data_IF_026478371174
#
_entry.id   IF_026478371174
#
_cell.length_a   1.000
_cell.length_b   1.000
_cell.length_c   1.000
_cell.angle_alpha   90.00
_cell.angle_beta   90.00
_cell.angle_gamma   90.00
#
_symmetry.space_group_name_H-M   'P 1'
#
loop_
_entity.id
_entity.type
_entity.pdbx_description
1 polymer ?
#
# COMPACT_ATOMS: atom_id res chain seq x y z
N UNK A 1 18.04 23.48 -24.93
CA UNK A 1 18.56 23.80 -23.95
C UNK A 1 17.64 25.55 -23.49
N UNK A 2 16.04 24.87 -23.04
CA UNK A 2 14.68 25.92 -22.53
C UNK A 2 14.43 24.90 -21.71
N UNK A 3 15.07 23.88 -20.84
CA UNK A 3 14.27 23.45 -19.77
C UNK A 3 14.66 24.73 -18.80
N UNK A 4 13.49 24.69 -17.44
CA UNK A 4 13.62 25.45 -16.55
C UNK A 4 14.34 25.00 -15.32
N UNK A 5 14.95 25.69 -14.31
CA UNK A 5 16.19 24.68 -12.97
C UNK A 5 15.56 24.37 -12.48
N UNK A 6 13.87 25.03 -12.07
CA UNK A 6 13.37 24.62 -10.84
C UNK A 6 12.56 23.45 -10.82
N UNK A 7 12.07 22.58 -10.29
CA UNK A 7 11.11 21.46 -10.20
C UNK A 7 9.63 21.57 -9.92
N UNK A 8 9.49 22.76 -9.20
CA UNK A 8 7.92 22.88 -8.55
C UNK A 8 7.35 23.49 -9.44
N UNK A 9 5.96 22.62 -9.85
CA UNK A 9 4.94 23.42 -11.12
C UNK A 9 3.97 24.60 -10.84
N UNK A 10 4.46 25.06 -9.12
CA UNK A 10 3.71 26.66 -8.87
C UNK A 10 4.46 27.49 -9.93
N UNK A 11 6.12 27.41 -10.37
CA UNK A 11 6.65 28.39 -11.46
C UNK A 11 5.86 28.37 -13.17
N UNK A 12 4.98 27.24 -13.08
CA UNK A 12 4.74 27.48 -14.48
C UNK A 12 4.13 28.56 -14.77
N UNK A 13 3.70 29.03 -15.84
CA UNK A 13 2.20 29.77 -16.75
C UNK A 13 0.97 29.27 -15.45
N UNK A 14 0.37 30.02 -14.47
CA UNK A 14 -0.98 29.89 -13.72
C UNK A 14 -0.28 28.31 -12.96
N UNK A 15 0.57 28.42 -12.52
CA UNK A 15 1.29 27.50 -11.86
C UNK A 15 0.42 27.25 -10.44
N UNK A 16 0.27 28.20 -9.58
CA UNK A 16 -0.68 28.09 -8.52
C UNK A 16 -1.74 27.50 -8.72
N UNK A 17 -2.88 28.11 -9.66
CA UNK A 17 -4.13 28.01 -9.96
C UNK A 17 -4.10 25.94 -10.71
N UNK A 18 -2.91 25.69 -11.28
CA UNK A 18 -2.92 24.26 -11.84
C UNK A 18 -2.92 23.63 -10.99
N UNK A 19 -1.87 23.97 -9.78
CA UNK A 19 -1.46 22.73 -8.03
C UNK A 19 -2.81 22.70 -7.37
N UNK A 20 -3.70 24.11 -7.34
CA UNK A 20 -4.58 23.99 -6.87
C UNK A 20 -5.90 23.14 -7.50
N UNK A 21 -5.96 23.42 -8.28
CA UNK A 21 -6.75 21.87 -9.57
C UNK A 21 -6.10 20.75 -9.32
N UNK A 22 -4.75 20.31 -9.28
CA UNK A 22 -4.24 19.10 -8.59
C UNK A 22 -4.80 18.58 -7.51
N UNK A 23 -4.64 19.27 -6.60
CA UNK A 23 -5.14 19.06 -4.85
C UNK A 23 -6.70 18.69 -4.75
N UNK A 24 -7.61 19.62 -5.55
CA UNK A 24 -8.61 19.39 -5.80
C UNK A 24 -9.48 18.08 -6.28
N UNK A 25 -8.31 17.43 -7.70
CA UNK A 25 -8.44 16.36 -8.46
C UNK A 25 -8.27 14.94 -7.64
N UNK A 26 -6.75 14.90 -6.90
CA UNK A 26 -6.46 13.86 -6.41
C UNK A 26 -6.80 13.44 -5.11
N UNK A 27 -7.57 15.08 -4.63
CA UNK A 27 -7.71 14.71 -2.77
C UNK A 27 -9.14 14.45 -2.78
N UNK A 28 -9.91 15.21 -3.83
CA UNK A 28 -11.37 15.15 -3.50
C UNK A 28 -11.38 16.55 -2.72
N UNK A 29 -10.78 17.29 -2.19
CA UNK A 29 -11.23 18.31 -1.23
C UNK A 29 -11.01 19.72 -1.46
N UNK A 30 -11.41 20.65 -0.71
CA UNK A 30 -11.32 21.82 -0.79
C UNK A 30 -9.89 22.42 0.26
N UNK A 31 -9.45 21.38 0.43
CA UNK A 31 -8.06 21.92 1.68
C UNK A 31 -6.98 22.58 1.06
N UNK A 32 -6.81 23.45 1.50
CA UNK A 32 -5.37 24.37 0.86
C UNK A 32 -4.13 23.75 0.96
N UNK A 33 -3.37 24.03 0.26
CA UNK A 33 -1.69 22.94 0.26
C UNK A 33 -1.21 23.16 1.88
N UNK A 34 -1.12 24.15 2.30
CA UNK A 34 -0.89 24.60 3.42
C UNK A 34 -1.63 23.99 4.84
N UNK A 35 -2.83 23.57 4.50
CA UNK A 35 -3.46 23.07 5.45
C UNK A 35 -3.35 21.01 5.00
N UNK A 36 -3.00 20.80 3.71
CA UNK A 36 -2.14 19.44 3.64
C UNK A 36 -0.94 19.44 4.20
N UNK A 37 -0.21 20.48 3.89
CA UNK A 37 1.26 20.10 4.11
C UNK A 37 1.52 20.24 6.03
N UNK A 38 0.36 21.27 6.85
CA UNK A 38 0.44 20.82 8.31
C UNK A 38 0.03 19.40 8.92
N UNK A 39 -1.20 18.97 7.84
CA UNK A 39 -1.76 17.31 8.29
C UNK A 39 -0.45 16.69 8.29
N UNK A 40 0.26 16.24 7.08
CA UNK A 40 1.32 15.76 6.95
C UNK A 40 2.39 16.01 7.94
N UNK A 41 2.46 16.99 8.46
CA UNK A 41 3.89 17.60 9.55
C UNK A 41 3.13 16.38 10.87
N UNK A 42 1.86 16.72 10.73
CA UNK A 42 0.85 16.63 12.14
C UNK A 42 1.23 14.52 11.90
N UNK A 43 0.91 14.48 11.10
CA UNK A 43 1.03 12.32 11.12
C UNK A 43 1.97 12.09 11.22
N UNK A 44 3.14 12.58 10.26
CA UNK A 44 4.41 12.28 10.48
C UNK A 44 4.84 12.02 11.69
N UNK A 45 4.38 13.19 12.80
CA UNK A 45 4.81 13.29 14.35
C UNK A 45 3.97 12.29 15.18
N UNK A 46 2.83 11.73 14.70
CA UNK A 46 2.06 10.85 15.55
C UNK A 46 2.70 9.73 15.18
N UNK A 47 3.08 9.22 13.87
CA UNK A 47 3.56 7.97 13.46
C UNK A 47 5.07 7.54 13.68
N UNK A 48 5.71 8.53 13.55
CA UNK A 48 7.01 8.56 14.45
C UNK A 48 6.76 8.43 15.97
N UNK A 49 5.91 8.84 16.24
CA UNK A 49 5.61 7.87 17.98
C UNK A 49 5.51 7.01 18.29
N UNK A 50 4.85 6.62 17.48
CA UNK A 50 4.37 5.33 17.71
C UNK A 50 5.25 3.90 16.88
N UNK A 51 6.17 4.42 16.22
CA UNK A 51 7.23 3.52 15.55
C UNK A 51 8.38 3.34 16.80
N UNK A 52 8.31 4.86 17.44
CA UNK A 52 9.59 4.76 18.70
C UNK A 52 8.93 3.80 19.88
N UNK A 53 7.58 3.92 20.06
CA UNK A 53 6.65 2.66 20.87
C UNK A 53 6.92 1.13 20.36
N UNK A 54 7.05 1.06 19.44
CA UNK A 54 6.98 -0.44 19.01
C UNK A 54 8.77 -0.66 18.88
N UNK A 55 9.49 0.16 19.20
CA UNK A 55 11.04 -0.06 19.12
C UNK A 55 11.26 -0.67 20.72
N UNK A 56 10.77 0.06 21.55
CA UNK A 56 10.77 -0.19 22.93
C UNK A 56 9.52 -2.11 23.07
N UNK A 57 8.53 -1.84 22.18
CA UNK A 57 8.18 -3.63 22.22
C UNK A 57 8.82 -4.74 21.95
N UNK A 58 9.95 -4.14 20.56
CA UNK A 58 10.55 -5.07 20.13
C UNK A 58 11.90 -5.15 21.21
N UNK A 59 12.10 -4.21 22.36
CA UNK A 59 12.99 -4.33 23.30
C UNK A 59 14.37 -4.53 22.84
N UNK A 60 14.69 -3.30 22.07
CA UNK A 60 15.07 -3.31 20.59
C UNK A 60 16.16 -2.26 21.53
N UNK A 61 17.30 -2.36 21.96
CA UNK A 61 18.88 -1.38 22.98
C UNK A 61 19.18 -0.63 21.62
N UNK A 62 19.71 0.30 22.60
CA UNK A 62 19.94 1.50 21.24
C UNK A 62 19.15 2.71 20.81
N UNK A 63 19.79 3.53 19.79
CA UNK A 63 18.91 4.58 19.22
C UNK A 63 18.09 4.34 18.06
N UNK A 64 17.00 4.97 17.58
CA UNK A 64 16.23 4.44 16.59
C UNK A 64 16.93 4.27 15.44
N UNK A 65 18.01 5.09 15.24
CA UNK A 65 18.56 4.47 13.67
C UNK A 65 19.46 3.53 13.77
N UNK A 66 19.93 3.45 15.06
CA UNK A 66 20.58 1.88 14.94
C UNK A 66 19.56 0.88 15.12
N UNK A 67 18.01 1.17 15.02
CA UNK A 67 16.85 0.41 14.88
C UNK A 67 16.68 0.14 13.06
N UNK A 68 16.85 1.59 12.79
CA UNK A 68 16.13 1.25 11.36
C UNK A 68 17.04 0.79 10.88
N UNK A 69 19.03 0.92 11.05
CA UNK A 69 19.48 0.24 10.95
C UNK A 69 19.66 -1.38 10.75
N UNK A 70 19.18 -1.48 11.74
CA UNK A 70 19.02 -3.44 12.26
C UNK A 70 18.15 -4.04 11.51
N UNK A 71 16.98 -3.29 11.01
CA UNK A 71 15.81 -3.62 10.03
C UNK A 71 16.73 -3.84 9.02
N UNK A 72 17.03 -2.95 8.48
CA UNK A 72 17.46 -2.91 6.90
C UNK A 72 18.59 -3.95 6.68
N UNK A 73 19.59 -3.87 7.50
CA UNK A 73 20.81 -5.24 7.33
C UNK A 73 20.94 -6.64 7.90
N UNK A 74 20.11 -7.05 8.78
CA UNK A 74 19.65 -8.06 9.53
C UNK A 74 19.23 -9.23 8.24
N UNK A 75 20.44 -9.96 8.09
CA UNK A 75 19.44 -11.09 6.88
C UNK A 75 18.57 -11.75 7.37
N UNK A 76 17.64 -11.61 8.81
CA UNK A 76 16.67 -12.82 9.09
C UNK A 76 15.11 -11.87 8.33
N UNK A 77 15.60 -10.91 8.28
CA UNK A 77 14.43 -9.54 7.57
C UNK A 77 14.21 -10.11 6.19
N UNK A 78 15.46 -11.01 5.71
CA UNK A 78 15.10 -10.79 3.62
C UNK A 78 14.68 -12.63 3.47
N UNK A 79 14.65 -12.76 2.36
CA UNK A 79 14.16 -14.07 1.77
C UNK A 79 15.55 -14.40 0.58
N UNK A 80 15.64 -15.46 0.35
CA UNK A 80 16.83 -15.59 -0.08
C UNK A 80 16.57 -16.51 -1.21
N UNK A 81 14.79 -16.98 -1.62
CA UNK A 81 14.17 -17.39 -2.50
C UNK A 81 12.76 -16.62 -3.15
N UNK A 82 12.83 -16.83 -4.18
CA UNK A 82 11.81 -16.06 -4.87
C UNK A 82 10.29 -17.09 -4.16
N UNK A 83 10.54 -18.40 -4.34
CA UNK A 83 9.38 -19.08 -3.92
C UNK A 83 9.02 -19.06 -2.44
N UNK A 84 9.73 -18.62 -1.96
CA UNK A 84 9.49 -18.38 -0.14
C UNK A 84 9.39 -17.38 -0.49
N UNK A 85 9.39 -16.04 -0.35
CA UNK A 85 8.78 -14.98 -0.65
C UNK A 85 7.32 -14.68 -1.32
N UNK A 86 7.26 -15.79 -2.20
CA UNK A 86 5.57 -15.49 -2.70
C UNK A 86 4.93 -16.60 -2.16
N UNK A 87 5.48 -17.79 -1.56
CA UNK A 87 4.65 -18.45 -0.32
C UNK A 87 4.54 -17.49 0.74
N UNK A 88 5.41 -16.96 1.69
CA UNK A 88 4.68 -16.18 2.55
C UNK A 88 3.56 -14.69 1.81
N UNK A 89 3.87 -14.61 0.90
CA UNK A 89 2.54 -13.19 0.50
C UNK A 89 1.23 -14.59 0.29
N UNK A 90 1.19 -15.73 -0.11
CA UNK A 90 0.18 -16.12 -0.66
C UNK A 90 -0.14 -17.27 1.04
N UNK A 91 0.16 -17.38 2.11
CA UNK A 91 -0.07 -17.48 3.66
C UNK A 91 -0.75 -16.30 3.93
N UNK A 92 -0.11 -15.25 3.99
CA UNK A 92 -0.59 -14.15 4.48
C UNK A 92 -2.18 -13.89 3.56
N UNK A 93 -2.46 -13.55 2.52
CA UNK A 93 -3.66 -13.49 1.47
C UNK A 93 -4.58 -14.48 2.04
N UNK A 94 -4.25 -15.66 2.11
CA UNK A 94 -5.40 -16.20 3.03
C UNK A 94 -5.52 -16.85 4.23
N UNK A 95 -4.72 -16.15 5.34
CA UNK A 95 -4.92 -15.95 6.40
C UNK A 95 -6.30 -14.20 6.35
N UNK A 96 -5.62 -13.32 5.29
CA UNK A 96 -7.08 -12.42 5.24
C UNK A 96 -8.76 -13.01 4.92
N UNK A 97 -8.19 -13.93 3.81
CA UNK A 97 -9.65 -14.44 3.20
C UNK A 97 -10.08 -14.86 4.29
N UNK A 98 -9.83 -15.60 5.44
CA UNK A 98 -10.30 -16.06 6.63
C UNK A 98 -10.71 -15.21 7.48
N UNK A 99 -10.57 -13.94 7.80
CA UNK A 99 -10.90 -12.92 7.95
C UNK A 99 -12.30 -11.85 7.96
N UNK A 100 -12.22 -11.78 6.30
CA UNK A 100 -13.02 -10.95 5.58
C UNK A 100 -14.58 -11.58 5.80
N UNK A 101 -14.80 -12.56 6.34
CA UNK A 101 -16.51 -12.48 6.46
C UNK A 101 -16.87 -11.69 7.54
N UNK A 102 -15.97 -11.89 8.70
CA UNK A 102 -16.18 -11.24 10.20
C UNK A 102 -16.71 -9.57 10.28
N UNK A 103 -16.01 -8.92 9.05
CA UNK A 103 -15.92 -7.31 8.45
C UNK A 103 -16.64 -7.11 7.49
N UNK A 104 -16.64 -7.97 6.66
CA UNK A 104 -17.93 -7.50 5.07
C UNK A 104 -18.67 -8.34 4.76
N UNK A 105 -19.92 -7.71 4.73
CA UNK A 105 -21.46 -8.78 4.62
C UNK A 105 -21.33 -9.07 3.15
N UNK A 106 -20.56 -8.31 2.57
CA UNK A 106 -20.52 -8.15 0.47
C UNK A 106 -18.97 -8.70 0.07
N UNK A 107 -18.52 -10.09 -0.48
CA UNK A 107 -17.17 -10.10 -0.94
C UNK A 107 -17.43 -10.36 -2.21
N UNK A 108 -16.42 -9.87 -3.15
CA UNK A 108 -16.60 -10.14 -4.38
C UNK A 108 -16.59 -11.30 -5.06
N UNK A 109 -17.24 -11.86 -6.61
CA UNK A 109 -16.85 -13.35 -6.48
C UNK A 109 -16.07 -13.40 -7.43
N UNK A 110 -15.16 -12.66 -8.24
CA UNK A 110 -13.97 -12.29 -9.07
C UNK A 110 -12.64 -13.24 -7.99
N UNK A 111 -12.24 -13.99 -8.11
CA UNK A 111 -10.80 -14.86 -7.75
C UNK A 111 -9.71 -13.80 -7.88
N UNK A 112 -8.84 -14.16 -6.85
CA UNK A 112 -7.45 -13.45 -7.21
C UNK A 112 -6.41 -14.80 -6.71
N UNK A 113 -5.01 -14.14 -6.76
CA UNK A 113 -3.73 -14.62 -6.22
C UNK A 113 -2.58 -14.29 -6.58
N UNK A 114 -1.56 -14.35 -6.12
CA UNK A 114 -0.34 -14.15 -6.15
C UNK A 114 0.63 -14.41 -6.83
N UNK A 115 1.32 -13.52 -7.46
CA UNK A 115 2.48 -13.71 -8.83
C UNK A 115 3.58 -12.96 -9.04
N UNK A 116 5.32 -13.32 -9.37
CA UNK A 116 5.62 -12.34 -9.39
C UNK A 116 5.53 -11.64 -10.64
N UNK A 117 6.26 -10.25 -10.40
CA UNK A 117 6.17 -9.09 -11.35
C UNK A 117 7.05 -10.24 -12.81
N UNK A 118 6.73 -9.80 -13.90
CA UNK A 118 7.65 -10.83 -14.82
C UNK A 118 8.98 -10.00 -15.16
N UNK A 119 10.38 -10.75 -15.00
CA UNK A 119 11.97 -10.60 -14.79
C UNK A 119 11.94 -9.17 -15.70
N UNK A 120 11.43 -8.69 -17.04
CA UNK A 120 11.49 -7.98 -18.22
C UNK A 120 11.28 -6.62 -17.65
N UNK A 121 10.09 -6.75 -16.99
CA UNK A 121 9.58 -5.40 -16.08
C UNK A 121 9.80 -5.52 -14.69
N UNK A 122 10.52 -6.38 -13.91
CA UNK A 122 10.71 -6.04 -12.56
C UNK A 122 11.85 -4.81 -11.95
N UNK A 123 12.87 -4.78 -12.47
CA UNK A 123 13.76 -3.91 -12.21
C UNK A 123 13.13 -2.13 -12.33
N UNK A 124 12.31 -2.21 -13.11
CA UNK A 124 11.41 -0.91 -13.09
C UNK A 124 9.94 -0.44 -12.82
N UNK A 125 9.60 -1.53 -11.76
CA UNK A 125 8.41 -1.68 -10.98
C UNK A 125 8.65 -1.86 -9.69
N UNK A 126 7.07 -1.07 -8.98
CA UNK A 126 7.64 -1.18 -7.74
C UNK A 126 7.74 -2.30 -6.70
N UNK A 127 7.80 -2.51 -5.65
CA UNK A 127 7.76 -3.47 -4.69
C UNK A 127 6.33 -4.12 -4.93
N UNK A 128 5.31 -3.66 -5.13
CA UNK A 128 3.97 -4.68 -5.82
C UNK A 128 2.75 -3.85 -6.51
N UNK A 129 1.95 -4.10 -7.03
CA UNK A 129 0.97 -3.35 -7.30
C UNK A 129 -0.01 -4.49 -7.34
N UNK A 130 -1.39 -4.31 -7.58
CA UNK A 130 -2.50 -4.96 -7.67
C UNK A 130 -3.36 -4.93 -9.40
N UNK A 131 -3.21 -6.36 -10.55
CA UNK A 131 -3.71 -5.92 -11.57
C UNK A 131 -5.12 -6.31 -11.53
N UNK A 132 -5.70 -5.64 -11.89
CA UNK A 132 -7.25 -6.03 -11.98
C UNK A 132 -7.45 -6.89 -13.06
N UNK A 133 -8.41 -8.09 -12.50
CA UNK A 133 -8.89 -9.08 -13.03
C UNK A 133 -10.30 -8.52 -14.07
N UNK A 134 -10.96 -9.14 -14.72
CA UNK A 134 -12.08 -9.70 -15.66
C UNK A 134 -13.12 -10.54 -15.35
N UNK A 135 -14.25 -10.43 -14.74
CA UNK A 135 -15.11 -11.57 -14.65
C UNK A 135 -15.55 -12.21 -16.05
N UNK A 136 -16.05 -10.84 -16.78
CA UNK A 136 -16.45 -11.58 -18.26
C UNK A 136 -15.56 -12.13 -19.16
N UNK A 137 -14.03 -12.05 -19.19
CA UNK A 137 -13.05 -12.56 -19.89
C UNK A 137 -12.62 -14.04 -19.04
N UNK A 138 -13.20 -13.84 -18.00
CA UNK A 138 -12.34 -15.40 -16.96
C UNK A 138 -11.00 -15.18 -16.24
N UNK A 139 -10.90 -13.56 -16.50
CA UNK A 139 -9.76 -13.18 -15.38
C UNK A 139 -9.47 -13.37 -14.39
N UNK A 140 -8.70 -13.87 -13.18
CA UNK A 140 -8.79 -13.30 -12.40
C UNK A 140 -7.70 -12.20 -11.87
N UNK A 141 -8.22 -11.37 -10.38
CA UNK A 141 -7.21 -10.28 -10.39
C UNK A 141 -5.80 -11.36 -9.61
N UNK A 142 -4.67 -10.38 -9.79
CA UNK A 142 -3.55 -10.52 -9.01
C UNK A 142 -2.28 -9.63 -8.43
N UNK A 143 -2.35 -10.01 -7.07
CA UNK A 143 -1.40 -9.14 -6.40
C UNK A 143 0.43 -10.12 -6.97
N UNK A 144 0.52 -8.78 -7.51
CA UNK A 144 1.91 -8.82 -8.50
C UNK A 144 3.23 -8.14 -7.79
N UNK A 145 3.67 -9.13 -7.06
CA UNK A 145 4.89 -9.36 -6.46
C UNK A 145 6.15 -9.41 -6.75
N UNK A 146 7.25 -8.59 -6.63
CA UNK A 146 8.37 -8.07 -7.14
C UNK A 146 9.63 -8.89 -6.75
N UNK A 147 9.99 -10.03 -7.08
CA UNK A 147 11.25 -11.16 -6.67
C UNK A 147 12.42 -10.37 -7.19
N UNK A 148 12.47 -9.11 -7.75
CA UNK A 148 13.98 -8.58 -7.91
C UNK A 148 14.28 -8.06 -7.04
N UNK A 149 15.95 -8.15 -6.80
CA UNK A 149 16.40 -7.99 -5.70
C UNK A 149 16.00 -7.94 -3.91
N UNK A 150 15.71 -9.11 -3.75
CA UNK A 150 15.09 -9.80 -2.59
C UNK A 150 15.69 -9.25 -1.31
N UNK A 151 16.60 -9.04 -1.15
CA UNK A 151 17.90 -8.40 -0.07
C UNK A 151 16.67 -6.44 -0.14
N UNK A 152 15.88 -6.38 -0.76
CA UNK A 152 15.30 -4.61 -0.90
C UNK A 152 13.61 -5.01 -0.32
N UNK A 153 12.96 -6.40 -0.12
CA UNK A 153 11.91 -6.91 -0.06
C UNK A 153 11.79 -7.40 1.94
N UNK A 154 11.95 -6.46 2.57
CA UNK A 154 11.75 -7.07 3.90
C UNK A 154 10.49 -7.83 4.46
N UNK A 155 10.59 -9.06 5.16
CA UNK A 155 9.50 -9.64 5.82
C UNK A 155 8.51 -9.23 6.57
N UNK A 156 8.99 -7.99 7.50
CA UNK A 156 7.95 -6.74 8.06
C UNK A 156 7.28 -5.90 7.44
N UNK A 157 7.38 -5.80 6.35
CA UNK A 157 6.30 -4.91 5.50
C UNK A 157 5.30 -5.77 3.97
N UNK A 158 5.66 -7.16 4.92
CA UNK A 158 4.84 -7.76 3.86
C UNK A 158 3.27 -8.19 3.57
N UNK A 159 2.57 -7.82 5.15
CA UNK A 159 1.54 -7.78 6.05
C UNK A 159 0.80 -6.58 5.12
N UNK A 160 1.55 -5.26 5.57
CA UNK A 160 0.73 -4.43 4.78
C UNK A 160 0.84 -3.94 3.90
N UNK A 161 1.57 -4.66 3.39
CA UNK A 161 2.04 -5.10 1.63
C UNK A 161 0.45 -5.70 0.89
N UNK A 162 0.34 -6.98 1.46
CA UNK A 162 -0.53 -7.68 1.07
C UNK A 162 -2.12 -7.26 0.99
N UNK A 163 -2.17 -6.78 2.30
CA UNK A 163 -3.66 -6.27 2.89
C UNK A 163 -3.70 -5.06 1.78
N UNK A 164 -3.15 -4.20 1.65
CA UNK A 164 -3.10 -2.95 0.30
C UNK A 164 -3.35 -3.57 -1.09
N UNK A 165 -2.74 -4.47 -1.13
CA UNK A 165 -2.80 -4.57 -2.82
C UNK A 165 -3.82 -5.51 -3.15
N UNK A 166 -3.83 -7.11 -2.11
CA UNK A 166 -5.20 -7.68 -2.25
C UNK A 166 -6.43 -7.39 -1.47
N UNK A 167 -6.73 -8.15 -0.34
CA UNK A 167 -7.60 -7.89 0.50
C UNK A 167 -7.03 -7.79 2.08
N UNK A 168 -7.77 -6.79 2.88
CA UNK A 168 -9.20 -6.38 2.19
C UNK A 168 -8.94 -4.97 1.31
N UNK A 169 -7.98 -4.75 0.69
CA UNK A 169 -7.72 -3.49 0.19
C UNK A 169 -8.18 -3.64 -1.54
N UNK A 170 -6.90 -3.46 -2.52
CA UNK A 170 -7.35 -2.90 -3.69
C UNK A 170 -8.23 -4.14 -4.21
N UNK A 171 -7.81 -5.37 -4.12
CA UNK A 171 -8.53 -6.35 -4.80
C UNK A 171 -9.88 -6.66 -3.96
N UNK A 172 -9.95 -6.31 -3.17
CA UNK A 172 -11.66 -6.32 -2.56
C UNK A 172 -11.89 -4.86 -3.07
N UNK A 173 -12.00 -3.76 -3.09
CA UNK A 173 -12.54 -2.72 -3.24
C UNK A 173 -12.91 -2.49 -4.65
N UNK A 174 -11.76 -2.96 -5.57
CA UNK A 174 -11.91 -2.50 -7.55
C UNK A 174 -13.15 -3.57 -7.82
N UNK A 175 -13.06 -4.92 -7.15
CA UNK A 175 -13.74 -6.26 -7.65
C UNK A 175 -14.94 -5.97 -7.55
N UNK A 176 -15.64 -5.30 -6.51
CA UNK A 176 -16.54 -5.13 -6.05
C UNK A 176 -17.44 -4.25 -6.61
N UNK A 177 -16.11 -2.93 -7.04
CA UNK A 177 -16.88 -1.81 -7.75
C UNK A 177 -17.32 -2.42 -9.28
N UNK A 178 -16.48 -3.22 -9.76
CA UNK A 178 -17.10 -3.85 -11.29
C UNK A 178 -17.43 -4.76 -10.94
N UNK A 179 -18.32 -5.29 -9.90
CA UNK A 179 -19.51 -6.51 -10.02
C UNK A 179 -20.84 -5.77 -9.76
N UNK A 180 -20.41 -4.15 -9.31
CA UNK A 180 -21.85 -3.12 -9.29
C UNK A 180 -22.43 -3.18 -10.47
N UNK A 181 -23.90 -3.39 -10.34
CA UNK A 181 -25.18 -3.61 -11.76
C UNK A 181 -25.92 -2.49 -11.05
N UNK A 182 -26.50 -1.77 -12.63
CA UNK A 182 -27.15 -0.77 -12.51
C UNK A 182 -26.85 0.33 -12.37
N UNK A 183 -25.21 0.71 -12.48
CA UNK A 183 -24.92 2.18 -12.53
C UNK A 183 -23.98 2.21 -13.65
N UNK A 184 -24.01 3.52 -14.42
CA UNK A 184 -23.33 3.63 -15.74
C UNK A 184 -21.70 3.20 -15.23
N UNK A 185 -21.18 2.98 -16.61
CA UNK A 185 -20.20 2.11 -16.57
C UNK A 185 -18.53 3.19 -16.55
N UNK A 186 -19.14 4.58 -16.34
CA UNK A 186 -17.52 5.50 -15.77
C UNK A 186 -17.79 5.31 -14.29
N UNK A 187 -18.47 5.19 -13.68
CA UNK A 187 -18.57 5.05 -11.97
C UNK A 187 -18.04 3.60 -11.87
N UNK A 188 -18.56 2.81 -12.61
CA UNK A 188 -17.62 1.29 -12.05
C UNK A 188 -16.13 0.68 -12.74
N UNK A 189 -15.89 1.95 -14.19
CA UNK A 189 -14.64 2.01 -13.96
C UNK A 189 -14.12 2.78 -13.43
N UNK A 190 -14.34 4.17 -13.14
CA UNK A 190 -13.86 5.25 -12.78
C UNK A 190 -13.09 5.32 -11.91
N UNK A 191 -11.82 5.81 -11.79
CA UNK A 191 -10.26 5.74 -10.95
C UNK A 191 -10.86 6.83 -9.86
N UNK A 192 -10.48 7.55 -8.71
CA UNK A 192 -10.64 8.23 -7.92
C UNK A 192 -9.60 7.96 -6.58
N UNK A 193 -8.51 8.75 -6.95
CA UNK A 193 -6.98 8.18 -5.99
C UNK A 193 -7.43 8.43 -5.24
N UNK A 194 -7.62 9.39 -4.11
CA UNK A 194 -8.23 9.68 -2.88
C UNK A 194 -8.86 8.25 -2.48
N UNK A 195 -9.75 7.69 -3.15
CA UNK A 195 -10.85 6.88 -2.58
C UNK A 195 -10.34 5.46 -3.15
N UNK A 196 -9.31 4.99 -3.75
CA UNK A 196 -8.19 3.75 -4.16
C UNK A 196 -7.72 3.80 -2.95
N UNK A 197 -6.63 4.33 -2.91
CA UNK A 197 -5.23 4.90 -2.10
C UNK A 197 -5.73 4.47 -0.96
N UNK A 198 -6.44 5.61 -0.51
CA UNK A 198 -7.26 5.50 0.63
C UNK A 198 -7.86 4.41 1.24
N UNK A 199 -8.03 3.69 0.97
CA UNK A 199 -9.03 2.46 1.12
C UNK A 199 -8.16 1.72 1.48
N UNK A 200 -6.73 1.56 0.58
CA UNK A 200 -5.86 0.54 0.55
C UNK A 200 -5.06 1.03 2.01
N UNK A 201 -4.78 2.44 2.48
CA UNK A 201 -4.46 2.88 3.64
C UNK A 201 -5.12 2.48 4.95
N UNK A 202 -6.74 2.47 5.13
CA UNK A 202 -7.39 2.19 5.71
C UNK A 202 -7.21 0.69 5.97
N UNK A 203 -7.12 0.22 4.89
CA UNK A 203 -7.26 -1.43 5.16
C UNK A 203 -6.55 -2.05 5.87
N UNK A 204 -5.13 -1.39 5.55
CA UNK A 204 -4.10 -1.61 6.18
C UNK A 204 -3.81 -1.15 7.73
N UNK A 205 -4.17 0.15 8.35
CA UNK A 205 -4.94 -0.01 9.74
C UNK A 205 -5.95 -0.65 10.26
N UNK A 206 -6.97 -1.49 9.20
CA UNK A 206 -7.87 -2.00 9.68
C UNK A 206 -7.54 -3.44 9.91
N UNK A 207 -6.25 -3.87 9.33
CA UNK A 207 -5.95 -5.13 9.65
C UNK A 207 -5.49 -5.43 11.08
N UNK A 208 -4.94 -4.69 11.91
CA UNK A 208 -4.77 -4.67 12.98
C UNK A 208 -6.28 -5.24 13.65
N UNK A 209 -7.31 -4.91 13.71
CA UNK A 209 -8.36 -5.61 14.10
C UNK A 209 -8.51 -6.69 13.69
N UNK A 210 -8.57 -7.14 12.23
CA UNK A 210 -8.12 -8.49 11.48
C UNK A 210 -7.42 -9.71 12.47
N UNK A 211 -6.23 -8.89 13.10
CA UNK A 211 -5.19 -10.00 14.25
C UNK A 211 -3.93 -9.87 13.18
N UNK A 212 -3.74 -8.92 12.56
CA UNK A 212 -2.33 -9.17 11.58
C UNK A 212 -1.80 -8.09 12.35
N UNK A 213 -0.52 -7.91 12.34
CA UNK A 213 1.02 -6.91 13.03
C UNK A 213 1.13 -7.28 14.67
N UNK A 214 1.05 -9.17 15.07
CA UNK A 214 1.33 -9.59 15.88
C UNK A 214 2.78 -9.36 16.47
N UNK A 215 3.46 -9.37 15.57
CA UNK A 215 5.21 -9.06 16.03
C UNK A 215 5.19 -7.86 15.46
N UNK A 216 6.26 -7.58 16.89
CA UNK A 216 6.85 -5.73 16.98
C UNK A 216 7.20 -5.18 15.47
N UNK A 217 8.05 -6.16 14.51
CA UNK A 217 8.49 -5.33 13.25
C UNK A 217 6.84 -5.99 12.13
N UNK A 218 6.11 -6.67 12.07
CA UNK A 218 5.43 -6.20 11.13
C UNK A 218 4.58 -5.18 11.63
N UNK A 219 4.52 -4.77 13.17
CA UNK A 219 3.58 -3.31 13.22
C UNK A 219 4.46 -2.01 12.79
N UNK A 220 5.92 -2.06 12.74
CA UNK A 220 6.90 -1.43 12.35
C UNK A 220 6.67 -1.26 10.76
N UNK A 221 6.13 -2.48 10.08
CA UNK A 221 6.50 -2.66 8.65
C UNK A 221 5.11 -1.72 8.21
N UNK A 222 4.14 -1.57 8.96
CA UNK A 222 2.58 -1.02 8.71
C UNK A 222 3.13 0.21 8.98
N UNK A 223 3.65 0.97 9.85
CA UNK A 223 4.10 2.09 10.21
C UNK A 223 4.80 2.94 8.92
N UNK A 224 5.64 2.11 8.88
CA UNK A 224 6.61 2.57 7.35
C UNK A 224 5.71 2.50 6.31
N UNK A 225 4.92 2.01 5.71
CA UNK A 225 4.15 2.24 4.76
C UNK A 225 2.83 3.40 5.24
N UNK A 226 2.19 3.36 6.40
CA UNK A 226 1.51 4.60 6.65
C UNK A 226 2.46 6.04 6.98
N UNK A 227 3.47 5.90 7.03
CA UNK A 227 4.95 7.05 6.81
C UNK A 227 4.84 7.55 5.28
N UNK A 228 4.91 6.81 4.89
CA UNK A 228 5.24 6.87 3.23
C UNK A 228 4.04 7.47 2.22
#
# INVERSE_FOLDING_TARGET
PACRESIACREFPNGAEYYRYQIKSYTTTDLTAEEIHQIGLDEVARIRGEMMDVKKDAEFKGTFDEFLSFLRTNPEFYFTSEDDLLDAYRVICKKADAELPKFFGLLPRLPYGVKPIPDYQAPASPTAYYYSGNQKAGRSGYFMANTYKLETRPKYEMEALSIHEAVPGHHLQISLAHELENIPMFRRYGGYTAFVEGWGLYSEKLAEEMGFYQDPYSKFGQLTYEMW
#
